data_IF_981602366889
#
_entry.id   IF_981602366889
#
_cell.length_a   1.000
_cell.length_b   1.000
_cell.length_c   1.000
_cell.angle_alpha   90.00
_cell.angle_beta   90.00
_cell.angle_gamma   90.00
#
_symmetry.space_group_name_H-M   'P 1'
#
loop_
_entity.id
_entity.type
_entity.pdbx_description
1 polymer ?
#
# COMPACT_ATOMS: atom_id res chain seq x y z
N UNK A 1 14.65 11.27 10.72
CA UNK A 1 15.26 9.80 10.17
C UNK A 1 14.40 9.51 9.21
N UNK A 2 15.16 9.20 7.83
CA UNK A 2 13.84 8.71 6.70
C UNK A 2 13.87 7.23 6.32
N UNK A 3 12.95 6.56 6.93
CA UNK A 3 12.78 5.06 6.40
C UNK A 3 12.44 4.85 5.16
N UNK A 4 12.23 4.14 4.43
CA UNK A 4 11.67 3.62 3.23
C UNK A 4 11.31 2.38 3.44
N UNK A 5 9.71 1.47 3.34
CA UNK A 5 9.13 0.56 3.54
C UNK A 5 9.20 -0.04 1.87
N UNK A 6 9.61 -1.23 1.40
CA UNK A 6 9.19 -1.60 -0.11
C UNK A 6 8.36 -2.49 0.15
N UNK A 7 7.69 -2.87 -0.08
CA UNK A 7 6.64 -4.34 0.13
C UNK A 7 6.74 -4.98 -0.72
N UNK A 8 7.15 -6.92 -0.97
CA UNK A 8 7.21 -7.75 -1.98
C UNK A 8 5.85 -8.83 -1.55
N UNK A 9 4.97 -8.68 -1.90
CA UNK A 9 3.82 -9.37 -1.48
C UNK A 9 3.56 -9.56 0.08
N UNK A 10 4.26 -10.44 0.43
CA UNK A 10 3.92 -10.45 1.99
C UNK A 10 5.48 -9.78 2.91
N UNK A 11 6.25 -9.73 2.57
CA UNK A 11 7.34 -9.67 3.05
C UNK A 11 8.07 -8.03 2.60
N UNK A 12 9.08 -7.77 3.65
CA UNK A 12 9.11 -6.28 4.10
C UNK A 12 10.64 -5.71 3.82
N UNK A 13 10.94 -4.85 2.97
CA UNK A 13 12.18 -4.54 2.93
C UNK A 13 12.02 -2.62 3.19
N UNK A 14 13.22 -3.19 4.69
CA UNK A 14 13.31 -1.64 5.14
C UNK A 14 14.89 -1.14 4.88
N UNK A 15 14.75 0.26 4.39
CA UNK A 15 15.93 1.08 4.22
C UNK A 15 16.17 2.15 4.93
N UNK A 16 17.33 2.24 6.23
CA UNK A 16 17.08 2.97 7.17
C UNK A 16 18.81 2.93 7.82
N UNK A 17 18.95 3.97 8.59
CA UNK A 17 19.88 4.08 9.68
C UNK A 17 19.67 3.86 10.67
N UNK A 18 18.82 3.67 11.41
CA UNK A 18 18.39 2.32 13.04
C UNK A 18 17.61 1.27 11.88
N UNK A 19 17.74 0.09 13.06
CA UNK A 19 16.84 -0.96 13.12
C UNK A 19 15.47 -0.49 13.44
N UNK A 20 14.73 -0.38 12.65
CA UNK A 20 13.15 -0.67 13.07
C UNK A 20 12.80 -1.26 14.10
N UNK A 21 11.86 -0.74 15.24
CA UNK A 21 11.06 -1.60 16.11
C UNK A 21 10.26 -2.30 16.22
N UNK A 22 10.48 -3.62 15.92
CA UNK A 22 9.58 -4.70 15.13
C UNK A 22 9.62 -5.81 16.11
N UNK A 23 8.56 -6.68 16.67
CA UNK A 23 8.78 -7.88 17.35
C UNK A 23 9.04 -9.27 16.39
N UNK A 24 9.41 -9.40 15.09
CA UNK A 24 9.65 -9.79 14.23
C UNK A 24 11.42 -10.22 14.36
N UNK A 25 12.01 -11.20 14.12
CA UNK A 25 13.32 -11.02 13.65
C UNK A 25 13.26 -10.43 12.10
N UNK A 26 14.48 -9.64 12.18
CA UNK A 26 14.64 -8.77 10.60
C UNK A 26 16.33 -9.53 10.10
N UNK A 27 15.99 -9.88 8.89
CA UNK A 27 16.86 -10.16 8.15
C UNK A 27 17.65 -9.16 7.34
N UNK A 28 18.99 -9.03 8.29
CA UNK A 28 20.19 -7.64 7.39
C UNK A 28 20.73 -8.12 6.13
N UNK A 29 20.63 -7.57 5.02
CA UNK A 29 21.26 -7.21 4.11
C UNK A 29 22.72 -6.58 4.10
N UNK A 30 23.57 -7.37 3.60
CA UNK A 30 25.04 -6.32 3.74
C UNK A 30 24.29 -5.64 1.87
N UNK A 31 24.85 -3.85 2.39
CA UNK A 31 25.10 -3.26 1.66
C UNK A 31 26.02 -3.28 0.78
N UNK A 32 27.05 -3.86 0.38
CA UNK A 32 28.21 -4.07 -0.69
C UNK A 32 28.02 -4.35 -1.73
N UNK A 33 27.00 -5.71 -1.44
CA UNK A 33 27.14 -6.82 -2.08
C UNK A 33 25.72 -6.67 -2.66
N UNK A 34 24.85 -5.60 -2.13
CA UNK A 34 23.94 -5.54 -2.34
C UNK A 34 23.19 -5.36 -4.17
N UNK A 35 22.56 -6.01 -5.00
CA UNK A 35 21.93 -6.23 -6.11
C UNK A 35 19.80 -5.84 -6.19
N UNK A 36 19.56 -5.11 -6.30
CA UNK A 36 18.34 -5.08 -5.79
C UNK A 36 17.39 -6.43 -6.88
N UNK A 37 17.60 -6.33 -8.02
CA UNK A 37 16.90 -7.29 -9.14
C UNK A 37 17.10 -8.45 -8.62
N UNK A 38 18.78 -9.16 -8.19
CA UNK A 38 19.23 -10.44 -7.86
C UNK A 38 18.31 -10.32 -6.75
N UNK A 39 18.25 -9.57 -5.38
CA UNK A 39 17.50 -10.01 -4.50
C UNK A 39 16.06 -10.45 -4.86
N UNK A 40 15.33 -9.46 -5.36
CA UNK A 40 13.92 -9.74 -5.67
C UNK A 40 13.93 -10.78 -6.79
N UNK A 41 14.90 -11.57 -7.36
CA UNK A 41 14.76 -12.73 -8.12
C UNK A 41 14.69 -14.16 -7.23
N UNK A 42 15.65 -14.01 -6.25
CA UNK A 42 15.82 -14.91 -5.10
C UNK A 42 14.74 -15.05 -3.83
N UNK A 43 13.95 -13.70 -3.89
CA UNK A 43 13.13 -13.96 -2.93
C UNK A 43 12.20 -14.97 -2.92
N UNK A 44 11.90 -15.56 -1.46
CA UNK A 44 10.58 -16.18 -1.36
C UNK A 44 9.98 -15.58 -2.02
N UNK A 45 8.63 -15.58 -2.59
CA UNK A 45 7.31 -14.76 -2.67
C UNK A 45 6.31 -15.35 -1.64
N UNK A 46 6.26 -16.54 -0.75
CA UNK A 46 5.01 -17.10 -0.05
C UNK A 46 5.32 -16.84 1.30
N UNK A 47 6.53 -16.01 1.57
CA UNK A 47 7.21 -15.76 2.92
C UNK A 47 6.40 -14.81 3.62
N UNK A 48 6.66 -14.32 4.60
CA UNK A 48 6.17 -12.69 5.49
C UNK A 48 7.53 -12.60 6.17
N UNK A 49 8.54 -12.01 5.49
CA UNK A 49 10.28 -12.35 6.35
C UNK A 49 10.59 -10.26 5.99
N UNK A 50 11.28 -10.16 7.02
CA UNK A 50 11.53 -8.48 7.24
C UNK A 50 13.00 -8.73 6.63
N UNK A 51 13.48 -8.08 5.81
CA UNK A 51 14.77 -7.33 5.32
C UNK A 51 15.13 -6.07 5.93
N UNK A 52 16.20 -5.85 5.92
CA UNK A 52 16.98 -4.77 6.46
C UNK A 52 18.23 -4.42 5.27
N UNK A 53 18.56 -2.91 5.03
CA UNK A 53 19.54 -2.62 4.45
C UNK A 53 20.06 -1.38 5.43
N UNK A 54 20.91 -1.83 6.31
CA UNK A 54 21.43 -0.56 7.04
C UNK A 54 22.20 0.53 6.39
N UNK A 55 21.90 1.79 7.18
CA UNK A 55 22.98 2.81 6.00
C UNK A 55 22.37 3.85 6.42
N UNK A 56 23.84 4.97 6.10
CA UNK A 56 23.65 6.29 6.63
C UNK A 56 23.20 7.29 5.31
N UNK A 57 22.82 6.66 4.29
CA UNK A 57 21.83 7.26 3.43
C UNK A 57 20.72 6.84 2.48
N UNK A 58 19.81 6.33 3.35
CA UNK A 58 18.55 5.49 2.80
C UNK A 58 17.70 6.18 2.13
N UNK A 59 17.69 7.65 1.52
CA UNK A 59 17.38 8.11 0.28
C UNK A 59 17.86 8.06 -0.65
N UNK A 60 19.55 7.48 -0.87
CA UNK A 60 20.76 7.43 -2.09
C UNK A 60 19.82 5.67 -2.43
N UNK A 61 19.82 4.32 -1.57
CA UNK A 61 20.06 3.30 -1.42
C UNK A 61 18.33 3.50 -2.44
N UNK A 62 17.04 3.92 -1.98
CA UNK A 62 16.19 3.95 -2.73
C UNK A 62 15.97 4.46 -3.89
N UNK A 63 16.71 5.63 -3.94
CA UNK A 63 17.12 5.83 -6.00
C UNK A 63 17.60 4.80 -6.50
N UNK A 64 18.37 4.14 -5.95
CA UNK A 64 18.97 3.42 -7.03
C UNK A 64 18.09 2.04 -7.01
N UNK A 65 17.36 1.98 -5.85
CA UNK A 65 16.71 0.69 -6.30
C UNK A 65 15.16 1.12 -7.63
N UNK A 66 14.63 2.25 -7.11
CA UNK A 66 13.84 3.26 -8.18
C UNK A 66 14.42 2.96 -9.27
N UNK A 67 15.38 3.18 -9.50
CA UNK A 67 16.21 3.54 -11.13
C UNK A 67 15.95 2.10 -11.76
N UNK A 68 16.67 1.30 -10.89
CA UNK A 68 16.20 -0.59 -11.43
C UNK A 68 15.17 -0.71 -12.01
N UNK A 69 13.77 0.04 -11.44
CA UNK A 69 12.19 -0.36 -11.86
C UNK A 69 11.99 0.33 -12.59
N UNK A 70 10.63 -0.29 -13.02
CA UNK A 70 9.58 0.60 -14.01
C UNK A 70 8.90 0.82 -12.61
N UNK A 71 8.89 2.67 -12.79
CA UNK A 71 7.90 3.30 -11.80
C UNK A 71 6.74 3.58 -12.58
N UNK A 72 5.79 2.82 -11.54
CA UNK A 72 4.07 2.96 -11.73
C UNK A 72 3.49 4.24 -11.01
N UNK A 73 3.12 4.79 -10.87
CA UNK A 73 2.24 6.00 -10.26
C UNK A 73 0.48 5.36 -10.22
N UNK A 74 0.33 4.96 -8.67
CA UNK A 74 -1.14 4.76 -7.97
C UNK A 74 -1.52 5.74 -7.19
N UNK A 75 -2.81 6.00 -7.13
CA UNK A 75 -3.63 6.64 -6.05
C UNK A 75 -4.76 6.34 -5.24
N UNK A 76 -5.12 5.85 -3.86
CA UNK A 76 -6.11 5.31 -3.06
C UNK A 76 -6.55 6.24 -2.06
N UNK A 77 -7.61 5.83 -2.01
CA UNK A 77 -8.06 6.11 -0.32
C UNK A 77 -8.97 5.23 0.58
N UNK A 78 -8.47 6.28 1.91
CA UNK A 78 -9.04 5.91 3.30
C UNK A 78 -10.54 6.13 3.54
N UNK A 79 -11.06 5.65 3.32
CA UNK A 79 -12.90 6.45 3.06
C UNK A 79 -13.49 6.12 4.21
N UNK A 80 -13.96 7.26 4.91
CA UNK A 80 -14.87 6.73 6.12
C UNK A 80 -16.18 7.53 5.82
N UNK A 81 -17.31 6.83 6.75
CA UNK A 81 -18.76 7.00 6.40
C UNK A 81 -19.05 8.16 7.10
N UNK A 82 -19.96 8.69 7.55
CA UNK A 82 -20.71 10.03 8.36
C UNK A 82 -21.08 8.60 9.75
N UNK A 83 -21.12 7.68 9.25
CA UNK A 83 -20.93 6.65 10.71
C UNK A 83 -19.57 6.24 11.54
N UNK A 84 -18.71 6.92 11.31
CA UNK A 84 -17.32 6.82 11.26
C UNK A 84 -16.73 5.27 11.18
N UNK A 85 -17.53 4.78 10.24
CA UNK A 85 -16.92 3.18 8.88
C UNK A 85 -15.94 3.68 8.44
N UNK A 86 -15.33 2.53 7.97
CA UNK A 86 -14.22 2.31 7.04
C UNK A 86 -14.46 1.37 5.88
N UNK A 87 -14.37 2.15 4.33
CA UNK A 87 -14.27 1.31 3.22
C UNK A 87 -13.16 0.44 2.83
N UNK A 88 -13.73 -0.95 3.32
CA UNK A 88 -12.57 -1.88 2.50
C UNK A 88 -13.51 -2.71 1.53
N UNK A 89 -12.15 -3.36 0.51
CA UNK A 89 -12.85 -3.93 -0.25
C UNK A 89 -11.67 -5.21 -0.24
N UNK A 90 -12.53 -6.42 -0.96
CA UNK A 90 -11.63 -7.69 -0.87
C UNK A 90 -11.84 -8.24 -2.17
N UNK A 91 -10.17 -8.46 -2.52
CA UNK A 91 -9.61 -8.86 -3.93
C UNK A 91 -8.57 -9.92 -3.91
N UNK A 92 -8.10 -10.74 -4.52
CA UNK A 92 -7.35 -12.12 -4.43
C UNK A 92 -7.14 -12.54 -2.74
N UNK A 93 -8.85 -13.18 -2.45
CA UNK A 93 -8.79 -13.67 -0.62
C UNK A 93 -8.21 -12.46 0.22
N UNK A 94 -7.48 -11.70 -0.12
CA UNK A 94 -7.56 -10.46 0.71
C UNK A 94 -8.05 -9.51 0.89
N UNK A 95 -8.23 -8.49 2.28
CA UNK A 95 -8.53 -7.54 2.35
C UNK A 95 -7.97 -6.37 1.89
N UNK A 96 -8.27 -4.93 1.43
CA UNK A 96 -7.62 -3.76 0.80
C UNK A 96 -8.37 -2.94 0.74
N UNK A 97 -7.96 -1.84 0.27
CA UNK A 97 -8.33 -0.43 0.17
C UNK A 97 -8.30 -0.30 -1.51
N UNK A 98 -9.39 0.72 -1.93
CA UNK A 98 -9.37 1.26 -3.17
C UNK A 98 -8.65 2.27 -3.52
N UNK A 99 -7.78 1.40 -5.04
CA UNK A 99 -6.82 1.99 -5.88
C UNK A 99 -6.48 1.88 -7.03
N UNK A 100 -6.25 2.47 -7.66
CA UNK A 100 -5.55 1.96 -8.94
C UNK A 100 -4.49 2.83 -10.10
N UNK A 101 -4.63 3.01 -10.86
CA UNK A 101 -3.36 3.85 -11.91
C UNK A 101 -3.47 5.44 -11.94
N UNK A 102 -2.58 6.09 -11.69
CA UNK A 102 -3.29 7.20 -12.35
C UNK A 102 -2.79 7.30 -13.56
N UNK A 103 -4.00 8.32 -14.63
CA UNK A 103 -3.63 8.13 -15.60
C UNK A 103 -2.99 9.59 -16.53
N UNK A 104 -2.72 9.35 -17.36
CA UNK A 104 -1.76 10.43 -18.46
C UNK A 104 -2.42 11.82 -18.06
N UNK A 105 -1.99 12.86 -17.51
CA UNK A 105 -2.23 14.15 -17.10
C UNK A 105 -2.94 14.31 -15.60
N UNK A 106 -3.11 13.15 -15.08
CA UNK A 106 -4.11 12.95 -14.12
C UNK A 106 -3.48 13.30 -12.73
N UNK A 107 -3.71 14.16 -12.01
CA UNK A 107 -3.09 14.31 -10.95
C UNK A 107 -3.47 13.18 -9.40
N UNK A 108 -2.49 12.66 -8.77
CA UNK A 108 -2.47 11.97 -7.87
C UNK A 108 -4.01 11.93 -6.96
N UNK A 109 -4.39 13.04 -6.47
CA UNK A 109 -5.54 13.42 -5.61
C UNK A 109 -6.67 13.07 -5.99
N UNK A 110 -6.97 13.59 -7.95
CA UNK A 110 -8.29 12.93 -8.75
C UNK A 110 -8.00 11.77 -9.07
N UNK A 111 -7.48 10.85 -9.22
CA UNK A 111 -7.07 9.82 -9.80
C UNK A 111 -7.53 8.90 -8.26
N UNK A 112 -6.61 9.27 -7.21
CA UNK A 112 -7.62 8.80 -6.03
C UNK A 112 -9.23 8.80 -5.63
N UNK A 113 -9.73 9.73 -6.11
CA UNK A 113 -10.71 10.06 -6.05
C UNK A 113 -11.62 9.17 -7.08
N UNK A 114 -11.39 9.19 -8.09
CA UNK A 114 -11.59 8.29 -9.52
C UNK A 114 -11.49 7.25 -9.00
N UNK A 115 -10.64 6.83 -9.19
CA UNK A 115 -10.26 4.94 -8.44
C UNK A 115 -11.62 4.53 -7.12
N UNK A 116 -11.58 5.37 -6.37
CA UNK A 116 -12.61 5.23 -5.33
C UNK A 116 -14.06 5.03 -5.67
N UNK A 117 -14.76 6.15 -6.67
CA UNK A 117 -16.11 6.12 -7.32
C UNK A 117 -15.92 5.25 -7.65
N UNK A 118 -15.13 4.75 -8.97
CA UNK A 118 -14.87 3.30 -9.98
C UNK A 118 -15.26 2.12 -9.31
N UNK A 119 -14.19 1.80 -8.29
CA UNK A 119 -14.34 0.69 -7.38
C UNK A 119 -15.14 0.18 -7.08
N UNK A 120 -15.68 1.34 -6.18
CA UNK A 120 -16.80 0.92 -5.60
C UNK A 120 -18.45 1.59 -5.48
N UNK A 121 -18.48 2.16 -6.44
CA UNK A 121 -19.65 2.74 -6.42
C UNK A 121 -20.14 3.90 -5.83
N UNK A 122 -19.20 4.48 -5.21
CA UNK A 122 -19.68 5.33 -4.21
C UNK A 122 -19.14 7.23 -4.72
N UNK A 123 -20.01 8.33 -4.27
CA UNK A 123 -19.72 9.93 -4.49
C UNK A 123 -18.64 10.65 -3.29
N UNK A 124 -17.62 10.54 -3.58
CA UNK A 124 -16.46 11.39 -2.41
C UNK A 124 -17.12 12.43 -2.15
N UNK A 125 -16.68 12.99 -1.02
CA UNK A 125 -17.58 14.63 -0.54
C UNK A 125 -16.12 14.87 -0.51
N UNK A 126 -15.18 14.66 0.66
CA UNK A 126 -14.33 15.34 0.63
C UNK A 126 -12.93 14.36 0.77
N UNK A 127 -12.03 14.91 -0.24
CA UNK A 127 -10.55 14.33 -0.55
C UNK A 127 -9.49 15.06 0.40
N UNK A 128 -9.07 15.01 1.53
CA UNK A 128 -8.44 16.55 2.06
C UNK A 128 -7.25 16.37 2.00
N UNK A 129 -6.33 15.23 2.69
CA UNK A 129 -5.52 15.02 3.21
C UNK A 129 -4.61 13.98 2.90
N UNK A 130 -3.47 13.69 2.70
CA UNK A 130 -2.48 12.80 2.08
C UNK A 130 -2.53 11.74 3.37
N UNK A 131 -2.40 10.97 3.40
CA UNK A 131 -1.93 10.08 4.28
C UNK A 131 -0.48 9.86 4.77
N UNK A 132 -0.15 8.95 3.49
CA UNK A 132 1.18 8.60 3.12
C UNK A 132 1.27 7.61 1.83
N UNK A 133 2.31 7.38 1.61
CA UNK A 133 2.23 6.31 0.24
C UNK A 133 2.88 5.07 0.69
N UNK A 134 2.64 4.38 0.26
CA UNK A 134 3.36 2.85 -0.39
C UNK A 134 4.04 2.36 -1.41
N UNK A 135 5.12 1.80 -1.17
CA UNK A 135 6.33 1.05 -2.25
C UNK A 135 5.88 -0.76 -2.64
N UNK A 136 5.51 -0.62 -3.45
CA UNK A 136 4.95 -2.17 -3.83
C UNK A 136 5.54 -2.68 -5.22
N UNK A 137 6.40 -3.87 -4.86
CA UNK A 137 7.35 -4.27 -6.09
C UNK A 137 6.61 -5.62 -6.66
N UNK A 138 6.91 -5.88 -7.92
CA UNK A 138 5.79 -6.97 -8.44
C UNK A 138 6.56 -6.99 -9.89
N UNK A 139 6.52 -8.25 -10.11
CA UNK A 139 6.79 -8.78 -11.75
C UNK A 139 5.56 -7.91 -12.81
N UNK A 140 5.57 -7.57 -13.87
CA UNK A 140 4.65 -7.00 -15.31
C UNK A 140 5.36 -7.99 -15.70
N UNK A 141 5.32 -8.79 -17.09
CA UNK A 141 5.92 -9.14 -18.28
C UNK A 141 7.15 -9.87 -17.46
N UNK A 142 8.35 -8.93 -18.25
CA UNK A 142 9.59 -9.54 -18.04
C UNK A 142 10.23 -7.99 -17.27
N UNK A 143 9.10 -7.16 -16.73
CA UNK A 143 9.80 -6.10 -16.24
C UNK A 143 9.54 -6.38 -14.82
N UNK A 144 10.02 -5.58 -13.94
CA UNK A 144 10.04 -5.03 -12.65
C UNK A 144 9.86 -4.01 -12.62
N UNK A 145 8.24 -3.97 -11.79
CA UNK A 145 7.60 -2.76 -11.39
C UNK A 145 7.69 -2.21 -10.03
N UNK A 146 8.21 -1.21 -9.70
CA UNK A 146 7.76 -0.02 -8.61
C UNK A 146 6.52 0.64 -8.26
N UNK A 147 5.74 -0.35 -7.93
CA UNK A 147 4.40 0.92 -7.75
C UNK A 147 4.39 1.72 -6.93
N UNK A 148 3.88 2.79 -6.82
CA UNK A 148 4.01 4.28 -5.83
C UNK A 148 2.54 3.78 -5.91
N UNK A 149 2.02 4.17 -4.47
CA UNK A 149 0.85 4.48 -4.18
C UNK A 149 1.22 5.68 -3.27
N UNK A 150 0.01 6.73 -3.66
CA UNK A 150 -0.58 7.45 -2.95
C UNK A 150 -1.89 7.22 -1.73
N UNK A 151 -1.77 7.58 -0.61
CA UNK A 151 -3.41 7.24 0.22
C UNK A 151 -3.52 8.55 0.37
N UNK A 152 -4.68 8.98 0.74
CA UNK A 152 -5.68 10.24 1.26
C UNK A 152 -6.85 9.36 1.84
N UNK A 153 -6.96 10.92 3.12
CA UNK A 153 -7.92 10.59 3.63
C UNK A 153 -8.92 10.78 3.01
N UNK A 154 -10.83 10.59 3.35
CA UNK A 154 -11.28 10.76 2.20
C UNK A 154 -12.64 10.94 2.81
N UNK A 155 -14.26 11.10 2.92
CA UNK A 155 -15.75 10.92 3.14
C UNK A 155 -16.07 10.99 2.46
N UNK A 156 -17.49 10.20 2.74
CA UNK A 156 -18.89 10.53 2.06
C UNK A 156 -19.68 11.26 2.59
N UNK A 157 -21.02 11.14 1.98
CA UNK A 157 -22.44 11.54 2.73
C UNK A 157 -23.06 10.25 2.90
N UNK A 158 -23.15 10.44 4.50
CA UNK A 158 -23.99 8.90 5.06
C UNK A 158 -23.50 7.74 4.65
N UNK A 159 -24.16 6.63 4.66
CA UNK A 159 -23.07 5.11 4.20
C UNK A 159 -23.98 4.84 3.00
N UNK A 160 -23.57 5.08 2.04
CA UNK A 160 -23.86 5.00 0.85
C UNK A 160 -23.63 3.54 0.19
N UNK A 161 -24.73 2.54 -0.44
CA UNK A 161 -24.59 1.25 -1.01
C UNK A 161 -23.24 1.10 -1.57
N UNK A 162 -22.39 0.05 -1.45
CA UNK A 162 -21.47 0.08 -2.05
C UNK A 162 -21.46 -0.60 -3.63
N UNK A 163 -21.55 -0.61 -4.57
CA UNK A 163 -21.39 -1.65 -5.70
C UNK A 163 -19.49 -1.94 -6.24
N UNK A 164 -19.09 -3.17 -5.50
CA UNK A 164 -17.61 -3.43 -6.50
C UNK A 164 -18.02 -3.83 -7.84
N UNK A 165 -16.79 -3.19 -8.94
CA UNK A 165 -16.31 -3.32 -9.49
C UNK A 165 -15.46 -4.76 -9.80
N UNK A 166 -16.74 -5.25 -10.52
CA UNK A 166 -16.05 -6.98 -10.68
C UNK A 166 -15.08 -7.09 -11.58
N UNK A 167 -14.65 -6.11 -12.59
CA UNK A 167 -14.06 -6.40 -14.06
C UNK A 167 -12.56 -6.35 -12.61
N UNK A 168 -12.21 -5.27 -11.98
CA UNK A 168 -10.73 -5.83 -11.04
C UNK A 168 -11.12 -6.33 -10.32
N UNK A 169 -11.68 -7.35 -10.49
CA UNK A 169 -11.26 -8.63 -9.80
C UNK A 169 -11.74 -8.48 -7.83
N UNK A 170 -12.56 -6.87 -7.71
CA UNK A 170 -13.04 -6.62 -6.50
C UNK A 170 -14.36 -7.92 -6.56
N UNK A 171 -14.39 -8.70 -5.12
CA UNK A 171 -15.58 -9.35 -4.55
C UNK A 171 -16.18 -9.13 -4.04
N UNK A 172 -15.78 -8.42 -2.87
CA UNK A 172 -16.49 -7.72 -2.03
C UNK A 172 -16.14 -6.21 -1.23
N UNK A 173 -17.18 -5.28 -1.23
CA UNK A 173 -17.00 -4.29 -0.84
C UNK A 173 -17.59 -3.67 0.37
N UNK A 174 -17.48 -3.19 1.58
CA UNK A 174 -17.72 -3.21 2.96
C UNK A 174 -17.26 -1.68 3.78
N UNK A 175 -18.63 -1.55 4.56
CA UNK A 175 -18.15 -0.64 5.52
C UNK A 175 -18.06 -1.28 6.83
N UNK A 176 -16.83 -1.10 7.49
CA UNK A 176 -16.34 -1.77 8.86
C UNK A 176 -16.50 -0.72 9.75
N UNK A 177 -16.68 -0.97 11.21
CA UNK A 177 -16.53 0.01 12.30
C UNK A 177 -15.29 -0.51 12.70
N UNK A 178 -15.08 0.18 13.68
CA UNK A 178 -13.38 -0.22 14.53
C UNK A 178 -13.76 -1.65 14.92
N UNK A 179 -14.82 -2.17 15.83
CA UNK A 179 -14.49 -3.43 16.30
C UNK A 179 -14.84 -4.89 15.08
N UNK A 180 -14.81 -4.23 13.90
CA UNK A 180 -14.65 -4.87 12.80
C UNK A 180 -13.37 -5.18 11.75
N UNK A 181 -12.24 -4.39 12.74
CA UNK A 181 -11.05 -4.35 11.84
C UNK A 181 -10.13 -5.48 12.23
N UNK A 182 -10.52 -6.05 13.02
CA UNK A 182 -9.58 -7.80 13.17
C UNK A 182 -9.27 -8.56 12.40
N UNK A 183 -10.70 -9.25 11.52
CA UNK A 183 -10.61 -9.90 10.49
C UNK A 183 -9.61 -8.94 8.92
N UNK A 184 -9.95 -7.94 8.95
CA UNK A 184 -9.08 -6.94 7.89
C UNK A 184 -7.62 -7.43 8.28
N UNK A 185 -7.44 -6.85 9.38
CA UNK A 185 -5.97 -6.77 10.47
C UNK A 185 -4.87 -8.26 10.11
N UNK A 186 -5.46 -9.00 10.13
CA UNK A 186 -5.86 -10.39 10.05
C UNK A 186 -5.06 -10.90 8.70
N UNK A 187 -6.02 -10.72 7.58
CA UNK A 187 -6.02 -10.88 6.20
C UNK A 187 -5.71 -9.46 5.53
N UNK A 188 -4.99 -8.60 5.50
CA UNK A 188 -4.36 -8.05 4.35
C UNK A 188 -3.22 -8.01 3.99
N UNK A 189 -2.87 -7.03 3.24
CA UNK A 189 -1.22 -7.16 3.16
C UNK A 189 -0.55 -5.89 4.23
N UNK A 190 1.14 -6.39 3.99
CA UNK A 190 1.43 -4.89 4.91
C UNK A 190 1.38 -3.86 4.58
N UNK A 191 1.74 -3.61 3.07
CA UNK A 191 1.58 -2.41 2.65
C UNK A 191 -0.26 -1.37 3.15
N UNK A 192 -0.92 -2.09 3.32
CA UNK A 192 -2.45 -1.54 3.95
C UNK A 192 -2.48 -1.62 5.60
N UNK A 193 -1.47 -2.60 6.21
CA UNK A 193 -1.29 -2.17 7.82
C UNK A 193 -0.67 -1.10 7.99
N UNK A 194 0.35 -0.74 7.10
CA UNK A 194 1.20 0.73 7.26
C UNK A 194 0.26 1.97 6.97
N UNK A 195 -0.95 1.91 6.21
CA UNK A 195 -1.75 2.61 5.85
C UNK A 195 -2.31 2.79 7.19
N UNK A 196 -2.74 1.98 7.67
CA UNK A 196 -3.88 1.58 9.06
C UNK A 196 -3.09 2.27 10.26
N UNK A 197 -2.02 1.89 10.52
CA UNK A 197 -0.67 2.16 11.52
C UNK A 197 -0.82 4.20 11.41
N UNK A 198 -0.99 4.27 10.35
CA UNK A 198 -0.83 5.77 10.14
C UNK A 198 -2.27 6.59 10.27
N UNK A 199 -3.44 5.74 9.58
CA UNK A 199 -4.70 6.44 10.11
C UNK A 199 -4.91 6.22 11.57
N UNK A 200 -4.27 5.34 12.65
CA UNK A 200 -4.29 5.35 14.15
C UNK A 200 -5.44 4.25 14.10
N UNK A 201 -5.92 3.71 13.33
CA UNK A 201 -6.82 2.70 13.44
C UNK A 201 -6.31 1.10 13.82
N UNK A 202 -5.04 1.05 14.36
CA UNK A 202 -4.68 0.16 14.92
C UNK A 202 -4.52 0.42 16.50
N UNK A 203 -5.20 -0.45 17.04
CA UNK A 203 -5.18 -0.39 18.74
C UNK A 203 -3.90 -0.98 19.35
#
# INVERSE_FOLDING_TARGET
MKTYRIYINDNTLFISDTIPEVASKINQLDLESFDFKTFYKNLSKDTADLYMIRCAYPKEIFKKIKKSCVLIKAAGGLVSSAKDNFLFIYRNKKWDLPKGKVEKGEKMKEAAKREVEEECGVKILTNDEKLCKTYHVYTLGSKVVLKKTNWYSMTVKGEPKLVPQKEEGITKASWLDQSELEPVVVNTYPSIMHVLEVARLLV
#
